data_IF_328176015184
#
_entry.id   IF_328176015184
#
_cell.length_a   1.000
_cell.length_b   1.000
_cell.length_c   1.000
_cell.angle_alpha   90.00
_cell.angle_beta   90.00
_cell.angle_gamma   90.00
#
_symmetry.space_group_name_H-M   'P 1'
#
loop_
_entity.id
_entity.type
_entity.pdbx_description
1 polymer ?
#
# COMPACT_ATOMS: atom_id res chain seq x y z
N UNK A 1 4.09 -8.03 -19.50
CA UNK A 1 4.75 -8.52 -18.50
C UNK A 1 4.08 -8.81 -17.48
N UNK A 2 4.30 -10.16 -16.52
CA UNK A 2 3.63 -10.51 -15.06
C UNK A 2 4.24 -9.75 -14.23
N UNK A 3 3.54 -8.57 -13.89
CA UNK A 3 4.53 -7.96 -12.73
C UNK A 3 4.78 -8.63 -11.64
N UNK A 4 5.43 -8.82 -10.45
CA UNK A 4 5.70 -9.45 -9.62
C UNK A 4 5.07 -8.89 -8.74
N UNK A 5 4.27 -9.94 -8.03
CA UNK A 5 3.03 -9.57 -6.65
C UNK A 5 3.99 -8.69 -5.48
N UNK A 6 5.31 -9.27 -5.66
CA UNK A 6 6.41 -8.19 -4.39
C UNK A 6 6.72 -6.51 -5.02
N UNK A 7 7.14 -6.91 -6.29
CA UNK A 7 7.30 -5.28 -6.67
C UNK A 7 5.99 -4.30 -6.67
N UNK A 8 4.83 -5.14 -7.41
CA UNK A 8 3.75 -4.03 -6.79
C UNK A 8 3.32 -4.03 -5.35
N UNK A 9 3.41 -4.69 -4.24
CA UNK A 9 3.27 -4.42 -2.93
C UNK A 9 4.14 -3.28 -2.65
N UNK A 10 5.72 -3.17 -2.82
CA UNK A 10 6.41 -2.24 -2.84
C UNK A 10 6.47 -0.86 -2.99
N UNK A 11 5.63 -1.18 -4.21
CA UNK A 11 5.20 0.18 -5.07
C UNK A 11 4.03 0.69 -4.21
N UNK A 12 2.87 0.26 -4.17
CA UNK A 12 2.00 0.25 -3.31
C UNK A 12 2.30 0.59 -2.19
N UNK A 13 3.39 0.24 -0.99
CA UNK A 13 3.72 0.68 -0.14
C UNK A 13 4.22 2.41 -0.51
N UNK A 14 5.44 2.01 -1.19
CA UNK A 14 5.95 3.85 -1.58
C UNK A 14 5.31 4.61 -1.95
N UNK A 15 3.75 4.26 -2.91
CA UNK A 15 3.05 5.61 -3.24
C UNK A 15 2.21 5.73 -1.65
N UNK A 16 1.70 4.97 -0.69
CA UNK A 16 0.74 5.44 0.20
C UNK A 16 1.57 5.93 1.25
N UNK A 17 3.15 6.01 1.63
CA UNK A 17 4.38 6.76 2.43
C UNK A 17 4.24 8.04 1.61
N UNK A 18 4.47 8.46 0.44
CA UNK A 18 4.20 9.59 -0.45
C UNK A 18 3.39 10.34 0.10
N UNK A 19 1.90 9.92 -0.51
CA UNK A 19 0.69 10.64 -0.35
C UNK A 19 0.63 10.66 1.32
N UNK A 20 1.27 10.10 2.09
CA UNK A 20 0.35 10.49 3.47
C UNK A 20 1.74 11.87 3.78
N UNK A 21 3.28 11.75 2.89
CA UNK A 21 3.60 12.77 3.70
C UNK A 21 3.14 14.11 2.80
N UNK A 22 2.76 14.12 1.65
CA UNK A 22 2.16 14.79 0.78
C UNK A 22 0.92 15.80 1.86
N UNK A 23 0.07 14.38 2.29
CA UNK A 23 -0.97 14.93 3.19
C UNK A 23 -0.81 15.39 4.67
N UNK A 24 0.44 15.36 5.35
CA UNK A 24 0.89 16.18 6.05
C UNK A 24 0.98 17.26 5.74
N UNK A 25 2.14 17.70 4.85
CA UNK A 25 2.20 19.38 4.35
C UNK A 25 1.12 19.62 4.04
N UNK A 26 0.08 19.41 3.57
CA UNK A 26 -0.93 20.22 2.99
C UNK A 26 -1.64 20.19 4.16
N UNK A 27 -1.35 20.15 5.27
CA UNK A 27 -2.08 20.29 6.50
C UNK A 27 -1.86 22.09 6.93
N UNK A 28 -2.83 23.04 6.05
CA UNK A 28 -2.63 24.44 6.64
C UNK A 28 -3.55 24.72 8.23
N UNK A 29 -4.53 25.20 8.37
CA UNK A 29 -5.31 25.66 9.64
C UNK A 29 -5.90 24.07 10.11
N UNK A 30 -6.56 23.26 9.23
CA UNK A 30 -7.13 21.92 10.04
C UNK A 30 -6.91 20.65 9.23
N UNK A 31 -6.80 19.94 10.15
CA UNK A 31 -6.76 18.52 9.28
C UNK A 31 -7.59 18.15 9.04
N UNK A 32 -8.97 18.94 8.65
CA UNK A 32 -10.06 18.47 7.80
C UNK A 32 -10.26 19.09 6.55
N UNK A 33 -9.03 19.49 5.88
CA UNK A 33 -8.99 20.20 4.44
C UNK A 33 -9.52 19.06 3.53
N UNK A 34 -9.89 19.61 2.91
CA UNK A 34 -10.41 18.33 1.62
C UNK A 34 -9.44 17.59 0.93
N UNK A 35 -8.36 18.49 0.35
CA UNK A 35 -7.13 17.97 -0.11
C UNK A 35 -6.46 17.04 0.78
N UNK A 36 -6.17 17.56 2.05
CA UNK A 36 -5.67 16.40 3.46
C UNK A 36 -6.48 15.14 3.35
N UNK A 37 -7.98 15.15 3.38
CA UNK A 37 -8.69 13.99 4.20
C UNK A 37 -8.48 13.03 2.48
N UNK A 38 -8.50 13.69 1.15
CA UNK A 38 -8.63 12.78 -0.07
C UNK A 38 -7.27 12.19 -0.24
N UNK A 39 -5.99 12.62 -0.27
CA UNK A 39 -4.65 12.01 0.09
C UNK A 39 -4.74 10.99 1.16
N UNK A 40 -5.10 10.90 2.75
CA UNK A 40 -5.09 10.25 3.52
C UNK A 40 -5.80 8.94 3.49
N UNK A 41 -7.02 9.12 2.24
CA UNK A 41 -7.97 7.97 1.87
C UNK A 41 -7.24 7.31 1.01
N UNK A 42 -6.67 7.87 -0.43
CA UNK A 42 -5.67 7.70 -1.14
C UNK A 42 -4.98 6.85 -0.08
N UNK A 43 -4.00 7.09 0.57
CA UNK A 43 -2.92 6.45 1.16
C UNK A 43 -3.67 5.00 1.84
N UNK A 44 -4.73 5.49 2.60
CA UNK A 44 -5.35 4.08 2.99
C UNK A 44 -5.48 2.79 2.10
N UNK A 45 -5.80 3.39 0.98
CA UNK A 45 -6.05 2.24 -0.34
C UNK A 45 -4.90 1.62 -0.59
N UNK A 46 -3.76 2.49 -0.69
CA UNK A 46 -2.41 2.39 -1.16
C UNK A 46 -1.87 0.98 -0.17
N UNK A 47 -1.87 1.19 1.29
CA UNK A 47 -1.42 0.36 2.31
C UNK A 47 -2.29 -0.53 2.39
N UNK A 48 -3.92 -0.94 2.26
CA UNK A 48 -4.70 -2.00 2.17
C UNK A 48 -3.97 -2.91 1.15
N UNK A 49 -3.89 -2.34 -0.51
CA UNK A 49 -3.55 -3.16 -1.73
C UNK A 49 -2.04 -3.56 -1.32
N UNK A 50 -0.77 -2.89 -0.44
CA UNK A 50 0.29 -3.93 -0.33
C UNK A 50 0.14 -4.47 0.77
N UNK A 51 -0.86 -4.26 1.66
CA UNK A 51 -1.03 -5.67 2.68
C UNK A 51 -1.92 -6.44 1.94
N UNK A 52 -2.80 -6.55 1.21
CA UNK A 52 -3.09 -7.89 0.71
C UNK A 52 -2.31 -8.58 -0.68
N UNK A 53 -1.29 -7.60 -1.11
CA UNK A 53 -0.20 -8.24 -2.15
C UNK A 53 0.43 -8.89 -0.71
N UNK A 54 1.26 -8.33 -0.54
CA UNK A 54 2.41 -9.27 0.66
C UNK A 54 1.88 -10.28 1.04
N UNK A 55 0.49 -10.87 1.59
CA UNK A 55 -0.22 -11.38 2.65
C UNK A 55 -0.22 -12.86 1.28
N UNK A 56 -0.67 -12.16 -0.09
CA UNK A 56 -1.02 -13.14 -1.62
C UNK A 56 0.49 -13.85 -1.58
N UNK A 57 1.37 -13.28 -1.53
CA UNK A 57 2.74 -13.84 -1.75
C UNK A 57 3.35 -14.91 -0.68
N UNK A 58 2.94 -14.51 0.47
CA UNK A 58 3.25 -15.38 1.69
C UNK A 58 2.41 -16.78 1.41
N UNK A 59 1.09 -16.39 1.16
CA UNK A 59 0.39 -17.46 1.04
C UNK A 59 0.78 -18.74 -0.33
N UNK A 60 0.69 -17.69 -1.67
CA UNK A 60 1.78 -18.74 -2.26
C UNK A 60 2.63 -19.28 -2.01
N UNK A 61 3.80 -19.21 -1.15
CA UNK A 61 4.98 -19.31 -0.74
C UNK A 61 4.91 -20.89 -0.14
N UNK A 62 3.86 -20.39 0.69
CA UNK A 62 3.33 -21.23 1.82
C UNK A 62 2.80 -22.52 1.44
N UNK A 63 2.36 -22.47 0.05
CA UNK A 63 1.42 -23.36 -0.40
C UNK A 63 2.46 -23.89 -1.35
N UNK A 64 3.43 -23.73 -1.64
CA UNK A 64 4.47 -24.11 -2.44
C UNK A 64 5.56 -25.10 -1.19
N UNK A 65 5.44 -24.90 -0.56
CA UNK A 65 6.40 -25.59 0.68
C UNK A 65 5.72 -26.63 1.06
N UNK A 66 4.22 -26.67 1.05
CA UNK A 66 3.46 -27.53 1.83
C UNK A 66 3.63 -29.00 0.70
N UNK A 67 3.57 -28.35 -0.60
CA UNK A 67 3.29 -29.55 -1.65
C UNK A 67 4.77 -30.22 -2.09
N UNK A 68 5.78 -30.01 -1.25
CA UNK A 68 7.29 -30.17 -1.58
C UNK A 68 7.84 -31.26 0.06
N UNK A 69 6.51 -31.30 0.46
CA UNK A 69 6.41 -32.30 1.73
C UNK A 69 6.06 -33.21 1.71
#
# INVERSE_FOLDING_TARGET
MRASPLFMSTLYLFMGILFTYIAAQSVEETLWNFTTVILAVVATFDFAVAVRLINLHIKIKNSKNNNNK
#
